data_IF_261860853438
#
_entry.id   IF_261860853438
#
_cell.length_a   1.000
_cell.length_b   1.000
_cell.length_c   1.000
_cell.angle_alpha   90.00
_cell.angle_beta   90.00
_cell.angle_gamma   90.00
#
_symmetry.space_group_name_H-M   'P 1'
#
loop_
_entity.id
_entity.type
_entity.pdbx_description
1 polymer ?
#
# COMPACT_ATOMS: atom_id res chain seq x y z
N UNK A 1 -5.23 -66.57 1.49
CA UNK A 1 -4.81 -65.23 0.50
C UNK A 1 -4.91 -64.03 1.08
N UNK A 2 -4.43 -63.87 1.74
CA UNK A 2 -5.19 -62.17 2.38
C UNK A 2 -4.13 -60.86 2.43
N UNK A 3 -3.49 -60.97 2.08
CA UNK A 3 -2.23 -60.14 2.29
C UNK A 3 -1.99 -59.08 1.24
N UNK A 4 -2.86 -58.96 0.02
CA UNK A 4 -2.47 -58.03 -0.91
C UNK A 4 -3.56 -56.64 -0.19
N UNK A 5 -4.06 -56.33 0.68
CA UNK A 5 -4.83 -55.20 0.35
C UNK A 5 -4.84 -54.06 1.23
N UNK A 6 -3.73 -54.25 2.37
CA UNK A 6 -3.25 -53.18 3.41
C UNK A 6 -2.12 -52.21 2.36
N UNK A 7 -1.67 -52.50 1.40
CA UNK A 7 -0.45 -51.75 1.04
C UNK A 7 -1.08 -50.31 0.17
N UNK A 8 -2.43 -50.57 -0.14
CA UNK A 8 -2.98 -49.45 -0.99
C UNK A 8 -3.48 -48.10 -0.28
N UNK A 9 -3.76 -48.21 1.02
CA UNK A 9 -4.41 -47.55 2.02
C UNK A 9 -3.21 -46.70 2.91
N UNK A 10 -2.08 -47.25 2.85
CA UNK A 10 -0.64 -46.41 3.64
C UNK A 10 -0.33 -45.20 2.26
N UNK A 11 -0.16 -45.29 1.19
CA UNK A 11 0.01 -44.99 -0.18
C UNK A 11 -0.75 -43.31 0.03
N UNK A 12 -1.98 -43.59 0.43
CA UNK A 12 -2.89 -42.56 0.64
C UNK A 12 -2.96 -41.32 1.78
N UNK A 13 -2.50 -41.93 2.60
CA UNK A 13 -2.14 -41.32 3.98
C UNK A 13 -0.55 -40.24 3.59
N UNK A 14 0.50 -41.10 2.89
CA UNK A 14 2.15 -40.53 3.23
C UNK A 14 1.59 -39.14 1.90
N UNK A 15 0.56 -39.01 1.09
CA UNK A 15 0.55 -37.91 0.09
C UNK A 15 0.08 -36.68 1.03
N UNK A 16 -0.75 -36.71 1.71
CA UNK A 16 -1.68 -35.90 2.66
C UNK A 16 -0.73 -35.09 4.16
N UNK A 17 0.68 -35.03 4.09
CA UNK A 17 1.58 -34.47 4.31
C UNK A 17 1.51 -33.11 3.35
N UNK A 18 0.71 -32.81 3.12
CA UNK A 18 0.98 -31.81 2.28
C UNK A 18 1.47 -30.61 3.20
N UNK A 19 2.54 -29.68 3.24
CA UNK A 19 3.49 -28.69 3.69
C UNK A 19 2.09 -28.21 4.17
N UNK A 20 2.96 -28.18 5.54
CA UNK A 20 2.13 -26.91 6.02
C UNK A 20 2.76 -25.86 5.91
N UNK A 21 1.97 -24.95 4.79
CA UNK A 21 2.55 -23.37 4.41
C UNK A 21 2.02 -22.80 5.57
N UNK A 22 3.35 -22.38 6.68
CA UNK A 22 3.29 -21.44 7.53
C UNK A 22 2.70 -20.17 6.58
N UNK A 23 1.55 -19.86 6.74
CA UNK A 23 0.89 -18.30 6.35
C UNK A 23 1.56 -17.89 7.34
N UNK A 24 2.32 -17.10 6.42
CA UNK A 24 2.70 -15.81 7.02
C UNK A 24 1.31 -14.61 7.26
N UNK A 25 1.16 -14.65 8.87
CA UNK A 25 -0.10 -13.92 8.89
C UNK A 25 0.72 -12.06 9.12
N UNK A 26 0.55 -11.27 8.21
CA UNK A 26 1.24 -10.13 8.19
C UNK A 26 0.76 -9.60 9.22
N UNK A 27 -0.54 -9.71 9.89
CA UNK A 27 -1.12 -9.29 11.04
C UNK A 27 0.12 -9.10 12.65
N UNK A 28 0.68 -10.31 12.41
CA UNK A 28 1.57 -10.71 13.05
C UNK A 28 2.73 -10.50 13.24
N UNK A 29 3.33 -9.63 12.59
CA UNK A 29 4.42 -8.80 11.97
C UNK A 29 5.03 -7.88 13.18
N UNK A 30 6.54 -8.04 13.61
CA UNK A 30 6.95 -6.89 14.72
C UNK A 30 6.69 -5.40 14.17
N UNK A 31 6.13 -4.67 15.09
CA UNK A 31 6.18 -3.02 14.85
C UNK A 31 6.65 -2.27 14.10
N UNK A 32 8.30 -2.79 14.05
CA UNK A 32 9.67 -2.17 13.21
C UNK A 32 8.79 -2.41 12.04
N UNK A 33 8.92 -3.48 11.75
CA UNK A 33 8.76 -3.99 10.17
C UNK A 33 7.31 -3.07 9.84
N UNK A 34 6.19 -3.29 10.82
CA UNK A 34 5.22 -2.32 9.98
C UNK A 34 4.98 -1.32 10.08
N UNK A 35 5.71 -0.74 10.98
CA UNK A 35 6.15 0.65 10.56
C UNK A 35 7.10 1.16 9.15
N UNK A 36 7.95 -0.37 9.23
CA UNK A 36 8.62 0.29 7.96
C UNK A 36 7.93 0.44 6.60
N UNK A 37 7.06 -1.14 6.68
CA UNK A 37 6.17 -1.02 5.48
C UNK A 37 5.17 0.11 5.36
N UNK A 38 4.41 1.04 6.18
CA UNK A 38 4.18 1.64 6.26
C UNK A 38 4.99 2.88 5.46
N UNK A 39 6.40 3.15 6.18
CA UNK A 39 6.95 3.89 5.77
C UNK A 39 7.31 4.62 4.18
N UNK A 40 7.62 2.75 3.99
CA UNK A 40 7.60 2.75 2.26
C UNK A 40 6.77 3.11 1.02
N UNK A 41 5.34 3.36 1.61
CA UNK A 41 4.50 3.64 0.94
C UNK A 41 3.70 3.03 -0.35
N UNK A 42 4.19 1.98 -0.68
CA UNK A 42 3.94 1.31 -2.02
C UNK A 42 2.28 1.01 -1.53
N UNK A 43 1.78 0.63 -0.68
CA UNK A 43 0.32 0.93 -0.43
C UNK A 43 -0.55 1.81 -0.15
N UNK A 44 -2.08 2.38 -0.30
CA UNK A 44 -2.74 2.98 -0.02
C UNK A 44 -2.87 2.61 1.72
N UNK A 45 -2.82 3.98 2.44
CA UNK A 45 -2.47 3.83 3.86
C UNK A 45 -4.02 3.31 4.57
N UNK A 46 -4.76 4.02 3.42
CA UNK A 46 -6.35 3.15 4.06
C UNK A 46 -6.54 1.36 3.74
N UNK A 47 -5.66 1.10 2.75
CA UNK A 47 -5.62 -0.37 2.79
C UNK A 47 -4.88 -1.15 4.09
N UNK A 48 -3.99 -0.45 5.06
CA UNK A 48 -2.91 -0.65 5.76
C UNK A 48 -3.64 -0.14 6.69
N UNK A 49 -4.89 0.30 7.11
CA UNK A 49 -5.67 0.63 8.42
C UNK A 49 -6.44 -0.81 8.24
N UNK A 50 -7.13 -1.32 7.67
CA UNK A 50 -8.09 -2.52 6.76
C UNK A 50 -7.79 -3.78 7.42
N UNK A 51 -5.89 -4.12 7.76
CA UNK A 51 -5.28 -5.54 8.39
C UNK A 51 -5.48 -5.88 9.58
N UNK A 52 -5.54 -4.97 10.31
CA UNK A 52 -5.81 -4.99 11.51
C UNK A 52 -6.16 -4.25 12.35
N UNK A 53 -6.21 -4.24 13.83
CA UNK A 53 -6.45 -3.02 15.32
C UNK A 53 -5.12 -2.37 14.79
N UNK A 54 -4.00 -3.34 15.48
CA UNK A 54 -2.63 -3.13 15.27
C UNK A 54 -1.63 -2.09 14.13
N UNK A 55 -2.07 -2.54 13.22
CA UNK A 55 -2.14 -1.90 11.83
C UNK A 55 -2.51 -0.42 12.13
N UNK A 56 -3.85 -0.18 12.28
CA UNK A 56 -4.32 0.79 12.05
C UNK A 56 -3.98 1.82 13.24
N UNK A 57 -3.28 1.15 14.50
CA UNK A 57 -2.86 1.92 15.64
C UNK A 57 -1.17 2.86 15.07
N UNK A 58 -0.69 2.12 14.31
CA UNK A 58 0.30 1.83 14.44
C UNK A 58 0.75 2.98 12.54
N UNK A 59 -0.42 2.98 11.77
CA UNK A 59 -0.12 3.87 10.90
C UNK A 59 -0.76 5.00 11.23
N UNK A 60 -1.82 5.06 12.09
CA UNK A 60 -2.11 6.39 12.85
C UNK A 60 -0.71 7.25 13.82
N UNK A 61 -0.43 6.58 14.11
CA UNK A 61 0.69 7.00 15.15
C UNK A 61 1.54 7.53 13.81
N UNK A 62 1.97 6.93 12.93
CA UNK A 62 2.94 7.46 11.71
C UNK A 62 2.55 8.55 11.21
N UNK A 63 1.12 8.66 10.69
CA UNK A 63 0.70 10.10 10.36
C UNK A 63 0.66 11.02 11.09
N UNK A 64 0.43 10.73 12.18
CA UNK A 64 0.43 11.87 13.89
C UNK A 64 1.78 12.37 13.68
N UNK A 65 2.69 11.92 13.50
CA UNK A 65 4.23 12.21 13.33
C UNK A 65 4.60 13.10 11.85
N UNK A 66 4.27 14.14 12.23
CA UNK A 66 4.59 15.32 10.96
C UNK A 66 6.20 15.24 10.20
N UNK A 67 6.82 14.51 11.20
CA UNK A 67 8.72 14.23 10.86
C UNK A 67 9.23 12.88 9.98
N UNK A 68 7.76 12.31 9.74
CA UNK A 68 7.99 11.18 9.35
C UNK A 68 6.93 11.11 7.73
N UNK A 69 6.55 12.03 7.45
CA UNK A 69 5.56 12.34 6.37
C UNK A 69 6.67 13.01 5.63
N UNK A 70 6.83 12.54 3.93
CA UNK A 70 7.27 12.80 3.15
C UNK A 70 7.25 14.45 2.84
N UNK A 71 8.38 15.22 3.29
CA UNK A 71 8.06 16.70 3.00
C UNK A 71 8.09 17.15 1.22
N UNK A 72 6.88 17.56 1.25
CA UNK A 72 6.42 19.16 -0.11
C UNK A 72 7.25 19.61 -0.30
N UNK A 73 8.25 19.72 -0.96
CA UNK A 73 9.05 20.61 -1.69
C UNK A 73 8.84 21.77 -3.01
N UNK A 74 8.21 21.66 -3.38
CA UNK A 74 7.22 22.21 -4.21
C UNK A 74 5.82 22.01 -4.33
N UNK A 75 5.23 23.16 -4.70
CA UNK A 75 3.65 23.09 -4.77
C UNK A 75 3.35 24.21 -5.79
N UNK A 76 3.38 23.09 -7.58
CA UNK A 76 3.26 24.18 -8.75
C UNK A 76 1.30 23.89 -8.71
N UNK A 77 1.56 25.65 -8.68
CA UNK A 77 -0.26 26.11 -8.54
C UNK A 77 -0.56 26.94 -9.44
N UNK A 78 -1.48 26.76 -10.54
CA UNK A 78 -2.22 27.86 -11.56
C UNK A 78 -3.38 28.33 -11.70
N UNK A 79 -3.32 29.64 -11.41
CA UNK A 79 -4.60 30.45 -11.32
C UNK A 79 -4.95 30.56 -13.08
N UNK A 80 -6.65 30.16 -12.93
CA UNK A 80 -7.13 30.18 -14.32
C UNK A 80 -8.15 31.21 -13.87
N UNK A 81 -8.39 32.32 -14.54
CA UNK A 81 -9.74 33.59 -13.98
C UNK A 81 -10.81 32.85 -14.27
N UNK A 82 -11.07 31.98 -14.43
CA UNK A 82 -12.29 31.00 -14.55
C UNK A 82 -12.73 30.15 -14.25
N UNK A 83 -11.45 28.91 -13.72
CA UNK A 83 -11.42 27.73 -13.36
C UNK A 83 -10.85 27.60 -11.88
N UNK A 84 -11.20 26.62 -10.59
CA UNK A 84 -10.44 26.82 -9.26
C UNK A 84 -9.19 26.38 -9.42
N UNK A 85 -8.32 26.83 -8.38
CA UNK A 85 -6.98 27.13 -8.24
C UNK A 85 -6.73 25.41 -8.39
N UNK A 86 -5.89 25.03 -9.20
CA UNK A 86 -5.12 23.74 -9.57
C UNK A 86 -3.86 23.76 -8.71
N UNK A 87 -4.23 22.25 -7.77
CA UNK A 87 -2.67 22.32 -6.93
C UNK A 87 -2.21 20.63 -7.69
N UNK A 88 -0.92 20.66 -8.52
CA UNK A 88 -0.33 19.84 -9.07
C UNK A 88 0.66 18.78 -7.98
N UNK A 89 0.00 17.56 -7.50
CA UNK A 89 0.92 16.90 -6.48
C UNK A 89 1.16 15.71 -6.83
N UNK A 90 2.54 15.43 -7.06
CA UNK A 90 3.35 14.39 -7.58
C UNK A 90 2.51 13.23 -6.89
N UNK A 91 2.28 11.92 -8.03
CA UNK A 91 1.32 11.16 -7.68
C UNK A 91 1.74 10.04 -6.36
N UNK A 92 3.28 9.66 -6.14
CA UNK A 92 3.32 9.33 -5.22
C UNK A 92 3.06 9.68 -3.82
N UNK A 93 2.93 10.91 -4.03
CA UNK A 93 2.73 11.78 -2.32
C UNK A 93 0.97 11.49 -2.35
N UNK A 94 0.10 11.24 -3.50
CA UNK A 94 -1.00 11.33 -3.42
C UNK A 94 -1.64 10.60 -2.51
N UNK A 95 -0.89 9.60 -1.62
CA UNK A 95 -1.56 8.20 -1.02
C UNK A 95 -1.34 8.77 0.32
N UNK A 96 -0.39 9.88 0.81
CA UNK A 96 -0.16 10.20 1.90
C UNK A 96 -0.88 11.62 2.91
N UNK A 97 -1.62 12.30 1.41
CA UNK A 97 -2.39 12.93 2.40
C UNK A 97 -3.95 12.99 1.78
N UNK A 98 -4.40 12.36 1.51
CA UNK A 98 -5.54 11.67 1.53
C UNK A 98 -6.31 11.93 0.38
N UNK A 99 -5.44 12.87 -0.47
CA UNK A 99 -6.09 14.21 -1.87
C UNK A 99 -7.49 13.24 -2.47
N UNK A 100 -7.12 11.39 -2.81
CA UNK A 100 -8.17 11.00 -3.52
C UNK A 100 -9.50 10.92 -2.81
N UNK A 101 -9.70 11.15 -1.72
CA UNK A 101 -11.08 10.98 -0.84
C UNK A 101 -11.45 12.80 -0.90
N UNK A 102 -11.08 13.31 -1.53
CA UNK A 102 -11.20 15.01 -1.05
C UNK A 102 -12.28 15.27 -2.71
N UNK A 103 -13.94 15.28 -2.24
CA UNK A 103 -14.58 15.49 -3.04
C UNK A 103 -14.40 16.50 -3.99
N UNK A 104 -13.94 17.57 -3.56
CA UNK A 104 -13.78 18.54 -4.57
C UNK A 104 -12.54 18.50 -5.94
N UNK A 105 -11.37 17.42 -5.09
CA UNK A 105 -10.14 17.51 -6.02
C UNK A 105 -10.75 16.39 -7.32
N UNK A 106 -11.82 15.42 -7.27
CA UNK A 106 -11.99 14.24 -8.48
C UNK A 106 -12.15 15.05 -9.69
N UNK A 107 -12.56 15.96 -10.00
CA UNK A 107 -12.86 17.25 -11.23
C UNK A 107 -11.02 17.73 -11.75
N UNK A 108 -10.18 17.77 -10.95
CA UNK A 108 -9.06 18.74 -11.08
C UNK A 108 -7.70 18.06 -10.91
N UNK A 109 -7.48 16.57 -11.14
CA UNK A 109 -6.37 16.16 -11.41
C UNK A 109 -6.29 15.71 -12.74
N UNK A 110 -5.74 16.65 -13.66
CA UNK A 110 -5.15 15.67 -14.64
C UNK A 110 -3.68 15.99 -13.89
N UNK A 111 -3.02 14.41 -14.35
CA UNK A 111 -1.66 14.00 -13.66
C UNK A 111 -1.33 14.39 -14.96
N UNK A 112 -0.43 15.36 -15.54
CA UNK A 112 0.03 15.92 -17.05
C UNK A 112 1.33 14.88 -16.69
N UNK A 113 1.39 13.95 -16.51
CA UNK A 113 2.86 12.79 -16.89
C UNK A 113 3.64 13.72 -17.83
N UNK A 114 4.62 14.38 -17.62
CA UNK A 114 5.30 15.47 -18.46
C UNK A 114 7.18 15.21 -17.79
N UNK A 115 7.40 13.53 -18.09
CA UNK A 115 8.42 13.13 -18.39
C UNK A 115 9.10 12.84 -19.51
N UNK A 116 10.06 13.04 -20.22
CA UNK A 116 10.79 13.09 -21.46
C UNK A 116 9.77 13.45 -22.59
N UNK A 117 9.82 15.38 -22.70
CA UNK A 117 11.03 15.74 -23.67
C UNK A 117 11.24 17.01 -23.70
N UNK A 118 12.05 17.22 -23.37
CA UNK A 118 13.10 18.14 -23.92
C UNK A 118 13.96 18.35 -24.46
N UNK A 119 14.52 17.96 -25.88
CA UNK A 119 15.71 18.08 -26.62
C UNK A 119 16.08 19.60 -26.81
N UNK A 120 17.45 19.67 -26.68
CA UNK A 120 18.03 20.87 -26.73
C UNK A 120 18.43 21.28 -25.57
N UNK A 121 19.17 21.35 -24.56
CA UNK A 121 20.33 22.49 -24.70
C UNK A 121 21.99 21.28 -24.55
#
# INVERSE_FOLDING_TARGET
>A
MAKRSLDAQEISNSKRERAEEHSLDIASLPSDVIRHIIRTGNESFNSMMLISKRWKALALDHLQNRKLLPVIRSLDWSLSTKDPIIFNIPEHLANFYWIKHLPIVRKMIRFRSQLSNRPGL
#
